data_IF_619315524111
#
_entry.id   IF_619315524111
#
_cell.length_a   1.000
_cell.length_b   1.000
_cell.length_c   1.000
_cell.angle_alpha   90.00
_cell.angle_beta   90.00
_cell.angle_gamma   90.00
#
_symmetry.space_group_name_H-M   'P 1'
#
loop_
_entity.id
_entity.type
_entity.pdbx_description
1 polymer ?
#
# COMPACT_ATOMS: atom_id res chain seq x y z
N UNK A 1 -12.96 5.52 -14.35
CA UNK A 1 -14.00 5.20 -13.20
C UNK A 1 -14.45 3.93 -13.27
N UNK A 2 -14.00 3.18 -12.79
CA UNK A 2 -14.71 1.41 -13.39
C UNK A 2 -14.72 0.83 -11.75
N UNK A 3 -16.01 0.66 -10.93
CA UNK A 3 -16.20 0.00 -9.83
C UNK A 3 -16.80 -1.24 -10.34
N UNK A 4 -15.73 -2.25 -9.59
CA UNK A 4 -16.19 -3.59 -9.86
C UNK A 4 -17.04 -3.76 -8.60
N UNK A 5 -17.91 -3.99 -8.33
CA UNK A 5 -19.21 -4.34 -7.46
C UNK A 5 -19.24 -6.04 -7.21
N UNK A 6 -18.25 -6.43 -6.13
CA UNK A 6 -18.35 -7.40 -5.68
C UNK A 6 -19.84 -7.64 -4.39
N UNK A 7 -20.08 -8.78 -4.71
CA UNK A 7 -21.99 -8.87 -3.97
C UNK A 7 -21.61 -9.34 -1.94
N UNK A 8 -22.10 -8.12 -1.23
CA UNK A 8 -22.10 -7.99 0.01
C UNK A 8 -21.54 -6.51 0.93
N UNK A 9 -22.53 -5.84 1.25
CA UNK A 9 -22.51 -4.28 0.98
C UNK A 9 -21.46 -3.82 2.35
N UNK A 10 -20.02 -4.09 2.08
CA UNK A 10 -19.48 -3.02 2.56
C UNK A 10 -18.39 -2.40 2.18
N UNK A 11 -18.22 -1.34 2.43
CA UNK A 11 -16.84 -0.34 1.61
C UNK A 11 -15.84 -0.51 1.37
N UNK A 12 -15.50 -1.17 0.63
CA UNK A 12 -13.62 -1.63 0.19
C UNK A 12 -13.29 -0.01 -0.21
N UNK A 13 -12.70 0.85 -0.06
CA UNK A 13 -11.77 2.01 -0.75
C UNK A 13 -10.71 1.36 -1.49
N UNK A 14 -11.06 1.75 -2.85
CA UNK A 14 -10.23 1.67 -3.50
C UNK A 14 -10.06 3.15 -4.39
N UNK A 15 -8.88 3.50 -4.15
CA UNK A 15 -8.65 5.05 -4.73
C UNK A 15 -6.80 5.34 -5.14
N UNK A 16 -6.78 6.49 -5.50
CA UNK A 16 -5.56 6.53 -6.29
C UNK A 16 -5.31 8.00 -5.23
N UNK A 17 -4.57 8.54 -4.27
CA UNK A 17 -4.17 9.33 -4.15
C UNK A 17 -3.43 10.08 -4.87
N UNK A 18 -4.32 10.92 -4.98
CA UNK A 18 -4.29 12.46 -5.19
C UNK A 18 -3.23 13.39 -4.82
N UNK A 19 -2.42 13.28 -3.71
CA UNK A 19 -1.90 14.10 -2.84
C UNK A 19 -2.35 15.39 -2.55
N UNK A 20 -1.74 15.75 -1.40
CA UNK A 20 -1.46 17.10 -1.45
C UNK A 20 -0.44 18.00 -2.01
N UNK A 21 -0.43 19.44 -2.69
CA UNK A 21 0.95 19.88 -3.06
C UNK A 21 1.71 19.51 -2.36
N UNK A 22 3.05 19.34 -2.38
CA UNK A 22 4.25 19.20 -1.46
C UNK A 22 4.18 21.11 -0.92
N UNK A 23 4.37 20.82 0.51
CA UNK A 23 5.13 22.04 1.23
C UNK A 23 6.20 22.37 0.37
N UNK A 24 7.15 23.71 0.45
CA UNK A 24 8.02 23.75 -0.38
C UNK A 24 9.03 23.55 1.26
N UNK A 25 9.67 22.77 0.75
CA UNK A 25 10.95 22.75 2.19
C UNK A 25 12.02 24.34 1.74
N UNK A 26 12.55 24.77 2.59
CA UNK A 26 13.26 25.62 3.25
C UNK A 26 14.44 25.58 1.72
N UNK A 27 14.66 24.44 1.44
CA UNK A 27 16.36 24.61 0.87
C UNK A 27 15.94 24.43 -0.94
N UNK A 28 15.08 23.92 -0.93
CA UNK A 28 15.03 24.34 -3.10
C UNK A 28 15.60 23.66 -3.61
N UNK A 29 15.72 22.03 -3.24
CA UNK A 29 16.60 20.99 -4.28
C UNK A 29 15.57 20.45 -4.42
N UNK A 30 14.79 20.09 -5.53
CA UNK A 30 13.99 18.96 -5.80
C UNK A 30 14.05 19.18 -7.49
N UNK A 31 15.47 18.76 -7.68
CA UNK A 31 15.88 18.85 -8.92
C UNK A 31 14.83 17.86 -10.27
N UNK A 32 13.79 17.81 -11.08
CA UNK A 32 13.15 17.48 -11.77
C UNK A 32 13.06 16.30 -12.16
N UNK A 33 11.81 15.16 -13.08
CA UNK A 33 10.71 15.85 -13.59
C UNK A 33 10.30 14.75 -14.20
N UNK A 34 8.97 14.28 -14.17
CA UNK A 34 8.20 13.19 -14.61
C UNK A 34 7.17 13.35 -14.59
N UNK A 35 6.56 13.99 -15.23
CA UNK A 35 5.22 14.10 -15.64
C UNK A 35 4.66 13.04 -16.88
N UNK A 36 4.89 11.86 -15.75
CA UNK A 36 3.94 10.87 -16.89
C UNK A 36 3.11 9.81 -15.58
N UNK A 37 2.12 10.03 -15.79
CA UNK A 37 0.76 9.01 -15.47
C UNK A 37 0.87 7.90 -15.97
N UNK A 38 1.27 7.08 -15.35
CA UNK A 38 1.86 5.85 -15.07
C UNK A 38 0.73 4.61 -15.58
N UNK A 39 0.37 4.64 -17.00
CA UNK A 39 -0.88 3.69 -17.64
C UNK A 39 -0.28 2.25 -16.98
N UNK A 40 -0.89 0.99 -17.60
CA UNK A 40 -0.46 -0.28 -16.95
C UNK A 40 0.51 -0.91 -17.52
N UNK A 41 1.45 -0.42 -17.78
CA UNK A 41 2.66 -1.48 -18.16
C UNK A 41 3.79 -0.51 -17.13
N UNK A 42 4.24 -0.62 -16.07
CA UNK A 42 5.18 0.23 -15.58
C UNK A 42 5.36 -0.70 -14.00
N UNK A 43 7.08 -0.84 -14.17
CA UNK A 43 7.24 -1.67 -12.83
C UNK A 43 7.08 -1.19 -11.51
N UNK A 44 6.71 -1.50 -10.73
CA UNK A 44 6.00 -1.08 -9.56
C UNK A 44 6.55 -1.49 -8.41
N UNK A 45 6.82 -0.51 -7.18
CA UNK A 45 6.83 -0.60 -5.92
C UNK A 45 5.71 -0.94 -5.22
N UNK A 46 5.78 -2.09 -4.22
CA UNK A 46 4.20 -2.51 -3.45
C UNK A 46 4.69 -2.16 -1.89
N UNK A 47 3.94 -1.68 -0.77
CA UNK A 47 4.07 -1.71 0.31
C UNK A 47 2.87 -2.25 0.85
N UNK A 48 3.14 -3.12 1.96
CA UNK A 48 2.20 -4.11 2.38
C UNK A 48 2.01 -3.64 3.99
N UNK A 49 0.77 -3.18 4.19
CA UNK A 49 0.46 -2.89 5.56
C UNK A 49 -0.16 -4.27 6.32
N UNK A 50 0.58 -5.10 7.07
CA UNK A 50 -0.68 -5.89 7.72
C UNK A 50 0.17 -7.83 6.84
N UNK A 51 0.32 -8.39 7.57
CA UNK A 51 1.15 -10.06 7.08
C UNK A 51 0.22 -11.18 7.64
N UNK A 52 -1.28 -10.95 7.57
CA UNK A 52 -1.90 -11.78 7.65
C UNK A 52 -1.88 -12.78 6.36
N UNK A 53 -3.33 -13.46 6.93
CA UNK A 53 -3.78 -14.65 5.75
C UNK A 53 -3.91 -13.96 4.25
N UNK A 54 -5.18 -12.83 4.62
CA UNK A 54 -5.72 -11.63 3.28
C UNK A 54 -4.01 -10.95 2.90
N UNK A 55 -3.50 -10.80 3.62
CA UNK A 55 -2.16 -9.89 3.00
C UNK A 55 -1.73 -11.19 1.65
N UNK A 56 -1.43 -12.08 1.84
CA UNK A 56 -1.19 -12.97 1.12
C UNK A 56 -1.49 -13.14 -0.38
N UNK A 57 -3.00 -13.24 -0.32
CA UNK A 57 -3.74 -13.32 -1.36
C UNK A 57 -4.03 -12.05 -2.07
N UNK A 58 -4.00 -10.83 -1.03
CA UNK A 58 -3.75 -9.31 -1.91
C UNK A 58 -2.86 -8.93 -2.53
N UNK A 59 -1.53 -9.48 -1.88
CA UNK A 59 0.12 -9.64 -2.37
C UNK A 59 0.29 -10.04 -3.98
N UNK A 60 -0.67 -11.52 -4.04
CA UNK A 60 -0.73 -12.48 -5.05
C UNK A 60 -0.80 -11.46 -6.20
N UNK A 61 -2.54 -11.22 -5.87
CA UNK A 61 -2.93 -10.47 -7.10
C UNK A 61 -2.52 -9.31 -7.29
N UNK A 62 -1.83 -8.71 -6.78
CA UNK A 62 -1.34 -7.50 -6.94
C UNK A 62 -0.19 -7.68 -8.44
N UNK A 63 0.63 -8.78 -7.75
CA UNK A 63 1.69 -9.07 -8.80
C UNK A 63 1.26 -9.93 -9.66
N UNK A 64 -0.28 -10.65 -10.01
CA UNK A 64 -0.79 -11.09 -11.44
C UNK A 64 -1.24 -9.99 -11.76
N UNK A 65 -1.23 -9.35 -11.46
CA UNK A 65 -1.83 -7.71 -12.96
C UNK A 65 -0.92 -6.40 -12.65
N UNK A 66 0.49 -6.60 -12.13
CA UNK A 66 1.11 -5.48 -12.03
C UNK A 66 2.77 -6.43 -12.18
N UNK A 67 4.31 -6.05 -12.79
CA UNK A 67 5.03 -6.08 -12.43
C UNK A 67 5.76 -5.94 -11.38
N UNK A 68 5.94 -6.23 -10.27
CA UNK A 68 6.25 -5.99 -8.77
C UNK A 68 7.56 -5.96 -9.01
N UNK A 69 8.65 -5.28 -8.65
CA UNK A 69 9.66 -5.63 -8.61
C UNK A 69 10.82 -5.58 -7.25
N UNK A 70 9.99 -5.04 -6.09
CA UNK A 70 10.23 -4.57 -4.79
C UNK A 70 8.80 -4.55 -3.75
N UNK A 71 8.70 -5.40 -2.50
CA UNK A 71 7.81 -5.03 -1.72
C UNK A 71 8.40 -5.12 -0.09
N UNK A 72 8.14 -3.88 0.20
CA UNK A 72 8.09 -3.67 1.68
C UNK A 72 6.93 -4.10 2.75
N UNK A 73 7.31 -4.99 3.43
CA UNK A 73 6.19 -4.98 4.48
C UNK A 73 6.04 -5.06 5.98
N UNK A 74 5.18 -4.42 6.52
CA UNK A 74 5.01 -4.13 7.83
C UNK A 74 3.88 -5.00 8.45
N UNK A 75 4.10 -5.21 9.65
CA UNK A 75 3.41 -5.83 11.11
C UNK A 75 3.89 -5.63 11.78
N UNK A 76 2.93 -5.75 13.38
CA UNK A 76 3.63 -5.06 14.68
C UNK A 76 4.29 -6.90 15.30
N UNK A 77 4.07 -7.78 14.74
CA UNK A 77 4.80 -9.10 15.19
C UNK A 77 5.83 -9.30 14.56
N UNK A 78 7.00 -9.24 14.71
CA UNK A 78 8.45 -9.22 13.91
C UNK A 78 8.66 -10.49 13.65
N UNK A 79 8.20 -11.82 13.72
CA UNK A 79 8.50 -13.10 13.50
C UNK A 79 7.80 -13.58 12.82
N UNK A 80 6.02 -12.92 12.75
CA UNK A 80 4.60 -13.33 11.69
C UNK A 80 5.71 -12.61 10.42
N UNK A 81 5.73 -11.13 10.42
CA UNK A 81 6.36 -10.52 9.64
C UNK A 81 7.26 -10.86 8.80
N UNK A 82 8.42 -11.37 9.56
CA UNK A 82 9.76 -12.31 8.53
C UNK A 82 9.07 -13.61 8.07
N UNK A 83 8.41 -14.34 8.86
CA UNK A 83 7.53 -15.51 7.77
C UNK A 83 6.73 -15.15 6.62
N UNK A 84 6.04 -14.03 6.98
CA UNK A 84 5.63 -13.23 5.73
C UNK A 84 6.18 -13.22 4.40
N UNK A 85 7.59 -12.43 4.85
CA UNK A 85 8.37 -11.96 3.86
C UNK A 85 8.76 -13.35 2.99
N UNK A 86 9.52 -14.01 3.88
CA UNK A 86 10.25 -15.56 3.40
C UNK A 86 9.22 -16.32 2.52
N UNK A 87 8.11 -16.68 2.72
CA UNK A 87 7.18 -17.78 2.14
C UNK A 87 6.79 -17.19 0.98
N UNK A 88 6.11 -15.50 1.48
CA UNK A 88 5.78 -14.91 -0.39
C UNK A 88 7.02 -14.59 -1.19
N UNK A 89 7.95 -13.97 -0.45
CA UNK A 89 9.19 -14.47 -1.24
C UNK A 89 9.89 -14.96 -2.14
N UNK A 90 9.40 -16.52 -1.69
CA UNK A 90 9.64 -17.77 -2.52
C UNK A 90 8.50 -18.20 -3.49
N UNK A 91 7.11 -17.98 -2.71
CA UNK A 91 6.18 -18.55 -3.66
C UNK A 91 6.08 -17.67 -4.82
N UNK A 92 6.67 -16.10 -5.20
CA UNK A 92 5.87 -14.82 -6.16
C UNK A 92 7.27 -14.70 -6.84
N UNK A 93 8.47 -15.25 -6.53
CA UNK A 93 9.65 -14.91 -7.19
C UNK A 93 9.86 -13.27 -7.24
N UNK A 94 9.61 -12.88 -6.15
CA UNK A 94 9.94 -11.03 -5.48
C UNK A 94 10.41 -10.74 -4.11
N UNK A 95 11.52 -10.19 -4.27
CA UNK A 95 11.92 -9.38 -2.72
C UNK A 95 10.95 -8.88 -2.40
N UNK A 96 10.70 -9.54 -0.93
CA UNK A 96 9.96 -8.72 -0.13
C UNK A 96 10.67 -8.70 1.14
N UNK A 97 10.95 -7.46 1.57
CA UNK A 97 11.78 -7.05 2.50
C UNK A 97 11.07 -6.74 3.78
N UNK A 98 10.88 -7.12 4.94
CA UNK A 98 10.62 -6.80 6.12
C UNK A 98 11.18 -5.50 6.82
N UNK A 99 10.51 -4.09 6.93
CA UNK A 99 10.23 -2.83 7.72
C UNK A 99 9.62 -2.80 8.66
N UNK A 100 10.48 -1.91 9.44
CA UNK A 100 10.04 -2.06 11.24
C UNK A 100 9.29 -0.97 11.28
N UNK A 101 8.26 -0.15 10.51
CA UNK A 101 7.46 0.39 10.75
C UNK A 101 6.74 0.71 9.48
N UNK A 102 5.41 1.43 9.30
CA UNK A 102 4.30 1.85 8.44
C UNK A 102 4.68 2.41 7.78
N UNK A 103 5.20 3.80 8.18
CA UNK A 103 5.82 4.28 6.93
C UNK A 103 7.18 4.52 6.17
N UNK A 104 7.90 3.37 7.02
CA UNK A 104 9.03 3.07 5.66
C UNK A 104 8.49 1.88 4.94
N UNK A 105 7.09 1.94 5.41
CA UNK A 105 6.32 0.25 4.26
C UNK A 105 6.12 1.16 2.81
N UNK A 106 5.55 2.18 3.20
CA UNK A 106 4.86 3.24 2.31
C UNK A 106 5.72 3.89 1.43
N UNK A 107 6.62 4.73 2.16
CA UNK A 107 7.74 5.81 1.38
C UNK A 107 8.27 4.83 0.23
N UNK A 108 7.65 5.73 -0.80
CA UNK A 108 7.94 4.81 -2.27
C UNK A 108 7.38 4.12 -3.01
N UNK A 109 6.06 3.56 -2.47
CA UNK A 109 5.66 2.23 -2.99
C UNK A 109 4.57 3.16 -3.93
N UNK A 110 4.03 2.45 -4.96
CA UNK A 110 3.25 3.33 -6.04
C UNK A 110 2.51 2.48 -5.86
N UNK A 111 2.17 1.55 -5.21
CA UNK A 111 0.69 0.00 -4.94
C UNK A 111 1.21 0.12 -2.95
N UNK A 112 -0.14 0.73 -2.67
CA UNK A 112 -0.19 0.22 -1.12
C UNK A 112 -1.76 -0.46 -0.48
N UNK A 113 -1.61 -1.98 0.07
CA UNK A 113 -2.11 -2.55 0.58
C UNK A 113 -2.06 -2.93 2.21
N UNK A 114 -3.15 -2.05 2.66
CA UNK A 114 -3.37 -2.23 3.83
C UNK A 114 -4.46 -3.51 4.04
N UNK A 115 -3.84 -4.22 4.95
CA UNK A 115 -5.04 -5.16 5.73
C UNK A 115 -4.42 -5.95 6.96
N UNK A 116 -5.68 -4.72 7.72
CA UNK A 116 -5.43 -5.37 9.32
C UNK A 116 -6.21 -5.07 10.13
N UNK A 117 -6.04 -6.03 11.00
CA UNK A 117 -7.46 -5.91 12.26
C UNK A 117 -7.27 -4.87 13.46
N UNK A 118 -6.60 -3.76 12.78
CA UNK A 118 -5.72 -2.45 13.85
C UNK A 118 -7.72 -1.77 13.84
N UNK A 119 -7.32 -1.17 15.53
CA UNK A 119 -8.77 -0.34 15.64
C UNK A 119 -8.28 1.32 15.45
N UNK A 120 -7.18 1.65 14.95
CA UNK A 120 -6.55 3.25 14.55
C UNK A 120 -6.03 2.83 13.42
N UNK A 121 -5.82 4.32 12.79
CA UNK A 121 -5.34 4.20 11.40
C UNK A 121 -3.85 3.70 11.35
N UNK A 122 -3.46 3.14 10.35
CA UNK A 122 -2.53 2.65 9.87
C UNK A 122 -1.38 3.49 8.92
N UNK A 123 -1.79 4.19 8.24
CA UNK A 123 -1.55 4.58 7.07
C UNK A 123 -2.31 6.33 7.17
N UNK A 124 -0.99 7.36 7.13
CA UNK A 124 -0.85 8.66 7.28
C UNK A 124 -0.82 9.11 5.49
N UNK A 125 -2.52 9.60 5.06
CA UNK A 125 -2.00 9.86 3.55
C UNK A 125 -0.97 11.02 3.24
N UNK A 126 0.03 11.45 4.51
CA UNK A 126 0.78 12.05 4.26
C UNK A 126 2.33 11.67 3.92
N UNK A 127 2.36 10.00 3.89
CA UNK A 127 3.59 8.95 3.73
C UNK A 127 3.50 8.65 2.13
N UNK A 128 2.24 8.78 1.95
CA UNK A 128 2.25 8.02 0.39
C UNK A 128 3.09 9.20 -0.75
N UNK A 129 3.92 8.59 -1.30
CA UNK A 129 4.42 9.24 -2.99
C UNK A 129 2.81 9.81 -3.58
N UNK A 130 3.34 10.62 -4.25
CA UNK A 130 1.99 11.63 -5.21
C UNK A 130 1.60 10.85 -6.12
N UNK A 131 0.03 10.21 -6.81
CA UNK A 131 -0.72 9.40 -7.25
C UNK A 131 -0.30 7.82 -6.75
N UNK A 132 -0.15 7.91 -6.00
CA UNK A 132 0.17 5.98 -5.39
C UNK A 132 -1.73 5.04 -5.46
N UNK A 133 -1.45 4.15 -5.41
CA UNK A 133 -2.78 3.90 -5.02
C UNK A 133 -3.10 2.72 -3.93
N UNK A 134 -4.01 3.04 -3.60
CA UNK A 134 -4.07 2.21 -2.41
C UNK A 134 -5.53 1.38 -2.14
N UNK A 135 -5.01 0.15 -1.61
CA UNK A 135 -6.17 -0.91 -1.65
C UNK A 135 -6.30 -1.29 -0.25
N UNK A 136 -6.97 -0.29 0.51
CA UNK A 136 -7.79 -0.90 1.77
C UNK A 136 -8.41 -1.59 1.71
N UNK A 137 -8.67 -2.83 2.57
CA UNK A 137 -9.43 -3.90 2.97
C UNK A 137 -9.53 -4.66 4.09
N UNK A 138 -8.91 -4.33 5.66
CA UNK A 138 -8.89 -4.56 6.91
C UNK A 138 -10.02 -4.20 7.26
N UNK A 139 -9.79 -4.55 8.89
CA UNK A 139 -11.25 -4.42 10.01
C UNK A 139 -12.54 -3.46 9.81
N UNK A 140 -13.69 -3.68 8.90
CA UNK A 140 -14.81 -3.50 8.74
C UNK A 140 -15.70 -3.52 10.09
N UNK A 141 -15.37 -2.77 11.19
CA UNK A 141 -16.34 -2.79 12.13
C UNK A 141 -16.86 -1.06 11.98
N UNK A 142 -18.11 -0.84 12.33
CA UNK A 142 -18.56 0.37 11.83
C UNK A 142 -18.02 1.71 12.59
N UNK A 143 -17.24 1.43 13.30
CA UNK A 143 -16.38 2.70 14.03
C UNK A 143 -14.99 2.92 13.35
N UNK A 144 -14.34 2.38 12.68
CA UNK A 144 -12.91 2.02 12.31
C UNK A 144 -13.06 2.26 10.81
N UNK A 145 -11.67 3.47 11.05
CA UNK A 145 -11.07 3.91 9.42
C UNK A 145 -9.58 3.13 9.51
N UNK A 146 -9.31 2.80 8.53
CA UNK A 146 -8.12 2.05 7.47
C UNK A 146 -7.01 3.44 7.12
N UNK A 147 -7.48 4.45 6.67
CA UNK A 147 -7.51 5.85 6.25
C UNK A 147 -8.05 6.92 6.65
N UNK A 148 -7.17 7.70 6.93
CA UNK A 148 -7.95 9.32 6.71
C UNK A 148 -9.22 9.95 5.95
N UNK A 149 -9.79 10.96 6.40
CA UNK A 149 -10.40 11.28 5.27
C UNK A 149 -9.72 11.62 4.10
N UNK A 150 -8.74 12.49 4.62
CA UNK A 150 -8.15 12.98 3.11
C UNK A 150 -7.67 11.78 2.08
N UNK A 151 -7.83 10.55 1.94
CA UNK A 151 -7.17 9.49 0.96
C UNK A 151 -8.48 9.31 0.35
N UNK A 152 -8.86 10.73 -0.54
CA UNK A 152 -10.19 10.10 -1.55
C UNK A 152 -9.29 10.63 -3.26
#
# INVERSE_FOLDING_TARGET
>A
MHCVALPGGHRRTIGRYRGRPPRADANGRGERRGDEVHGPGGRVQCGVIGTGWQARSQLAAVCGVREVTAVKAFGRDPSRRETYCREMSEALGVRIQPVDSARACVEEAEVVVTITSSAKPVLEGAWLAPGAHVNAAGSNALVRSEIDAETV
#
